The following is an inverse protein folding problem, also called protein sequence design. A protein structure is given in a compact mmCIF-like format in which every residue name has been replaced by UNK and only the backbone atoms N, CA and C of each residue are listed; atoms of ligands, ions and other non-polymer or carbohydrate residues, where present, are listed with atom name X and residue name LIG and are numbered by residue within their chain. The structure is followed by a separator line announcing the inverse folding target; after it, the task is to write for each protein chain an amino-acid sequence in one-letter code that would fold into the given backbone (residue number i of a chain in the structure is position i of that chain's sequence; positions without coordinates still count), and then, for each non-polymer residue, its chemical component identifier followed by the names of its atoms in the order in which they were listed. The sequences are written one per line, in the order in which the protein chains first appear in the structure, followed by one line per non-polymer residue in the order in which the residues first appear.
data_IF_703470616568
#
_entry.id   IF_703470616568
#
_cell.length_a   1.000
_cell.length_b   1.000
_cell.length_c   1.000
_cell.angle_alpha   90.00
_cell.angle_beta   90.00
_cell.angle_gamma   90.00
#
_symmetry.space_group_name_H-M   'P 1'
#
loop_
_entity.id
_entity.type
_entity.pdbx_description
1 polymer ?
#
# COMPACT_ATOMS: atom_id res chain seq x y z
N UNK A 1 9.86 -3.35 16.18
CA UNK A 1 8.94 -3.49 15.21
C UNK A 1 8.92 -5.10 14.98
N UNK A 2 10.07 -5.94 15.27
CA UNK A 2 9.82 -7.45 15.07
C UNK A 2 9.13 -7.61 15.97
N UNK A 3 9.16 -7.66 16.81
CA UNK A 3 8.63 -7.83 18.61
C UNK A 3 7.12 -7.81 18.68
N UNK A 4 6.91 -6.66 18.21
CA UNK A 4 5.21 -6.24 18.32
C UNK A 4 4.47 -6.67 17.50
N UNK A 5 5.12 -6.56 16.05
CA UNK A 5 4.41 -7.44 14.51
C UNK A 5 4.21 -9.06 15.13
N UNK A 6 5.53 -9.64 15.75
CA UNK A 6 4.87 -11.06 15.92
C UNK A 6 4.07 -11.49 17.25
N UNK A 7 4.33 -10.43 18.25
CA UNK A 7 3.09 -11.26 19.25
C UNK A 7 2.02 -10.41 18.71
N UNK A 8 1.56 -9.52 17.85
CA UNK A 8 0.41 -9.33 17.28
C UNK A 8 -0.08 -10.60 16.55
N UNK A 9 0.50 -11.04 15.85
CA UNK A 9 0.25 -11.97 14.68
C UNK A 9 0.11 -13.02 15.53
N UNK A 10 0.99 -13.84 16.95
CA UNK A 10 0.72 -14.58 17.82
C UNK A 10 -0.70 -14.88 17.97
N UNK A 11 -1.03 -13.37 18.85
CA UNK A 11 -2.44 -13.41 19.37
C UNK A 11 -3.36 -13.33 18.45
N UNK A 12 -3.51 -13.10 17.28
CA UNK A 12 -4.93 -13.25 16.09
C UNK A 12 -4.88 -14.94 16.19
N UNK A 13 -3.56 -15.59 15.67
CA UNK A 13 -3.50 -17.02 15.77
C UNK A 13 -4.32 -17.95 17.06
N UNK A 14 -3.94 -17.65 18.06
CA UNK A 14 -3.97 -17.71 19.73
C UNK A 14 -5.90 -17.54 19.59
N UNK A 15 -6.35 -16.48 19.56
CA UNK A 15 -7.51 -16.24 19.44
C UNK A 15 -8.75 -17.06 18.02
N UNK A 16 -7.84 -17.37 16.71
CA UNK A 16 -8.30 -17.91 15.98
C UNK A 16 -9.25 -16.72 14.92
N UNK A 17 -8.63 -15.66 14.85
CA UNK A 17 -9.29 -15.30 13.78
C UNK A 17 -9.59 -15.31 12.78
N UNK A 18 -11.15 -15.48 12.16
CA UNK A 18 -11.43 -16.15 10.80
C UNK A 18 -11.49 -14.59 9.90
N UNK A 19 -11.78 -15.08 8.90
CA UNK A 19 -11.74 -14.39 7.53
C UNK A 19 -13.36 -13.97 7.77
N UNK A 20 -14.59 -14.48 7.91
CA UNK A 20 -15.63 -13.96 8.43
C UNK A 20 -15.45 -12.50 9.44
N UNK A 21 -14.55 -12.79 10.26
CA UNK A 21 -14.14 -11.91 11.40
C UNK A 21 -13.97 -10.71 11.03
N UNK A 22 -12.32 -10.58 10.16
CA UNK A 22 -11.83 -9.65 9.26
C UNK A 22 -12.85 -9.10 8.39
N UNK A 23 -13.88 -9.56 7.10
CA UNK A 23 -14.68 -8.72 7.01
C UNK A 23 -15.63 -7.96 7.53
N UNK A 24 -16.38 -8.85 8.80
CA UNK A 24 -17.38 -7.80 9.69
C UNK A 24 -16.72 -6.74 10.55
N UNK A 25 -15.21 -6.87 10.38
CA UNK A 25 -14.19 -5.59 11.48
C UNK A 25 -14.38 -4.66 10.55
N UNK A 26 -14.23 -4.82 9.31
CA UNK A 26 -14.20 -4.05 8.02
C UNK A 26 -15.28 -3.02 7.67
N UNK A 27 -16.69 -3.47 7.79
CA UNK A 27 -17.98 -3.55 8.07
C UNK A 27 -18.32 -2.80 9.31
N UNK A 28 -17.61 -2.67 10.25
CA UNK A 28 -18.01 -2.45 11.37
C UNK A 28 -17.22 -0.65 11.38
N UNK A 29 -15.80 -0.81 11.04
CA UNK A 29 -15.25 -0.13 11.47
C UNK A 29 -14.85 1.50 10.79
N UNK A 30 -14.67 2.10 11.33
CA UNK A 30 -14.72 3.80 10.34
C UNK A 30 -13.73 4.28 9.46
N UNK A 31 -13.04 3.24 8.68
CA UNK A 31 -11.93 2.96 7.85
C UNK A 31 -12.43 4.19 6.55
N UNK A 32 -11.99 4.89 6.11
CA UNK A 32 -11.93 5.78 5.08
C UNK A 32 -10.78 5.81 4.06
N UNK A 33 -10.75 5.53 2.69
CA UNK A 33 -9.85 6.00 1.66
C UNK A 33 -9.80 7.53 1.82
N UNK A 34 -8.89 8.44 1.32
CA UNK A 34 -8.90 9.61 0.88
C UNK A 34 -9.31 10.06 -0.19
N UNK A 35 -10.13 11.14 0.15
CA UNK A 35 -10.55 11.93 -1.07
C UNK A 35 -9.90 12.05 -2.64
N UNK A 36 -10.58 11.49 -3.64
CA UNK A 36 -9.60 11.35 -4.79
C UNK A 36 -9.01 9.88 -5.02
N UNK A 37 -9.33 9.12 -4.10
CA UNK A 37 -8.74 7.82 -4.56
C UNK A 37 -9.28 7.03 -5.70
N UNK A 38 -10.54 6.90 -5.61
CA UNK A 38 -11.46 5.92 -6.54
C UNK A 38 -11.11 6.48 -7.87
N UNK A 39 -11.05 7.70 -8.33
CA UNK A 39 -10.73 8.46 -9.24
C UNK A 39 -9.40 8.70 -9.91
N UNK A 40 -8.06 8.52 -9.07
CA UNK A 40 -7.22 7.95 -9.36
C UNK A 40 -6.68 7.17 -9.51
N UNK A 41 -7.32 5.63 -9.17
CA UNK A 41 -6.75 4.21 -9.24
C UNK A 41 -8.00 3.83 -10.29
N UNK A 42 -8.90 4.44 -11.23
CA UNK A 42 -9.98 4.43 -12.15
C UNK A 42 -9.04 4.68 -13.41
N UNK A 43 -8.15 6.13 -13.12
CA UNK A 43 -7.61 6.34 -14.27
C UNK A 43 -5.96 5.76 -14.49
N UNK A 44 -5.32 5.32 -13.69
CA UNK A 44 -4.55 4.69 -13.62
C UNK A 44 -4.48 2.98 -13.96
N UNK A 45 -6.27 2.55 -13.57
CA UNK A 45 -6.20 1.62 -14.23
C UNK A 45 -6.50 1.53 -15.63
N UNK A 46 -7.47 2.52 -16.39
CA UNK A 46 -7.79 3.11 -17.54
C UNK A 46 -6.33 3.10 -18.65
N UNK A 47 -5.57 3.50 -17.84
CA UNK A 47 -3.72 4.16 -18.78
C UNK A 47 -3.07 2.98 -18.35
N UNK A 48 -3.63 1.67 -17.58
CA UNK A 48 -2.87 0.41 -17.41
C UNK A 48 -1.35 0.45 -17.07
N UNK A 49 -1.58 1.53 -15.65
CA UNK A 49 -0.83 1.42 -15.00
C UNK A 49 -0.20 0.76 -14.29
N UNK A 50 0.99 0.07 -13.85
CA UNK A 50 0.99 -0.97 -12.70
C UNK A 50 0.99 -0.31 -11.54
N UNK A 51 -0.19 -0.78 -10.53
CA UNK A 51 -0.09 -0.01 -9.00
C UNK A 51 0.40 -0.99 -8.07
N UNK A 52 1.00 -0.84 -7.24
CA UNK A 52 1.32 -1.59 -6.08
C UNK A 52 1.33 -0.97 -4.81
N UNK A 53 0.27 -1.34 -4.00
CA UNK A 53 0.18 -1.36 -2.62
C UNK A 53 1.02 -1.91 -1.88
N UNK A 54 1.97 -1.65 -1.54
CA UNK A 54 2.83 -1.91 -0.58
C UNK A 54 3.20 -1.99 0.74
N UNK A 55 2.19 -2.29 1.81
CA UNK A 55 1.79 -2.40 2.93
C UNK A 55 2.58 -3.19 4.35
N UNK A 56 3.19 -2.41 5.53
CA UNK A 56 3.31 -3.31 6.32
C UNK A 56 2.00 -3.84 7.15
N UNK A 57 1.07 -3.23 6.90
CA UNK A 57 -0.53 -4.01 7.47
C UNK A 57 -0.19 -5.58 7.50
N UNK A 58 -1.81 -5.46 7.21
CA UNK A 58 -2.58 -6.73 6.79
C UNK A 58 -3.03 -6.80 5.96
N UNK A 59 -2.69 -7.86 4.58
CA UNK A 59 -3.40 -8.24 3.38
C UNK A 59 -4.33 -8.17 3.30
N UNK A 60 -4.98 -9.34 4.28
CA UNK A 60 -6.89 -9.82 4.27
C UNK A 60 -7.78 -8.69 4.56
N UNK A 61 -7.40 -7.45 5.22
CA UNK A 61 -7.60 -6.47 6.12
C UNK A 61 -7.89 -5.09 4.71
N UNK A 62 -6.76 -5.39 4.40
CA UNK A 62 -6.85 -3.97 3.00
C UNK A 62 -7.70 -5.07 1.53
N UNK A 63 -7.77 -5.73 1.47
CA UNK A 63 -8.62 -6.62 0.49
C UNK A 63 -10.24 -6.25 0.49
N UNK A 64 -10.19 -7.08 1.76
CA UNK A 64 -11.52 -6.46 2.57
C UNK A 64 -11.98 -5.13 2.49
N UNK A 65 -11.30 -4.11 2.63
CA UNK A 65 -11.92 -2.61 2.66
C UNK A 65 -11.58 -2.41 0.89
N UNK A 66 -10.99 -2.97 0.34
CA UNK A 66 -11.09 -2.66 -1.17
C UNK A 66 -11.94 -3.23 -1.85
N UNK A 67 -12.28 -4.58 -1.00
CA UNK A 67 -13.65 -5.23 -2.02
C UNK A 67 -14.77 -4.63 -1.67
N UNK A 68 -14.81 -3.94 -0.44
CA UNK A 68 -15.89 -3.16 0.10
C UNK A 68 -16.06 -2.01 -0.90
N UNK A 69 -15.18 -1.65 -0.73
CA UNK A 69 -15.39 0.11 -1.73
C UNK A 69 -15.70 -0.14 -3.26
N UNK A 70 -15.16 -0.88 -3.72
CA UNK A 70 -15.68 -1.65 -5.37
C UNK A 70 -16.63 -1.97 -5.47
N UNK A 71 -17.26 -2.69 -4.59
CA UNK A 71 -18.67 -3.72 -4.95
C UNK A 71 -19.53 -2.16 -4.97
N UNK A 72 -19.34 -1.16 -4.26
CA UNK A 72 -20.45 0.03 -4.30
C UNK A 72 -20.15 0.77 -6.11
N UNK A 73 -19.35 0.38 -6.57
CA UNK A 73 -18.94 0.77 -8.04
C UNK A 73 -19.48 0.05 -8.87
N UNK A 74 -19.23 0.67 -10.62
CA UNK A 74 -20.11 -0.07 -11.82
C UNK A 74 -19.45 -1.53 -12.02
N UNK A 75 -17.40 -1.21 -11.44
CA UNK A 75 -16.41 -2.18 -11.75
C UNK A 75 -16.39 -3.62 -10.72
N UNK A 76 -17.50 -3.35 -9.66
CA UNK A 76 -17.49 -4.49 -8.37
C UNK A 76 -16.08 -5.19 -7.83
N UNK A 77 -15.52 -5.11 -8.23
CA UNK A 77 -14.12 -5.49 -8.23
C UNK A 77 -12.86 -4.64 -8.62
N UNK A 78 -11.71 -4.74 -7.70
CA UNK A 78 -10.37 -4.17 -7.95
C UNK A 78 -10.01 -4.14 -9.23
N UNK A 79 -9.09 -3.49 -9.81
CA UNK A 79 -8.85 -3.46 -11.05
C UNK A 79 -7.88 -4.26 -10.87
N UNK A 80 -7.25 -5.37 -12.19
CA UNK A 80 -6.28 -5.91 -12.32
C UNK A 80 -5.02 -5.53 -12.49
N UNK A 81 -4.57 -3.93 -12.55
CA UNK A 81 -3.24 -3.21 -12.58
C UNK A 81 -3.12 -2.99 -11.08
N UNK A 82 -4.03 -3.67 -10.17
CA UNK A 82 -3.79 -3.26 -8.53
C UNK A 82 -3.13 -4.37 -8.23
N UNK A 83 -2.04 -4.85 -7.49
CA UNK A 83 -1.31 -5.38 -6.77
C UNK A 83 -1.33 -5.39 -5.15
N UNK A 84 -1.33 -5.89 -4.43
CA UNK A 84 -0.72 -5.93 -2.97
C UNK A 84 0.25 -6.58 -2.61
N UNK A 85 1.53 -6.18 -1.82
CA UNK A 85 2.16 -6.79 -0.97
C UNK A 85 2.11 -6.53 0.73
N UNK A 86 1.98 -7.13 1.30
CA UNK A 86 1.39 -6.66 2.69
C UNK A 86 1.51 -8.59 3.54
N UNK A 87 1.52 -8.16 5.00
CA UNK A 87 1.22 -9.67 6.00
C UNK A 87 0.09 -10.34 5.55
N UNK A 88 0.02 -11.10 4.42
CA UNK A 88 -1.07 -12.26 4.19
C UNK A 88 -1.22 -13.47 5.59
N UNK A 89 -2.43 -13.17 5.89
CA UNK A 89 -2.50 -14.63 6.59
C UNK A 89 -2.56 -15.81 6.35
N UNK A 90 -2.61 -16.82 6.86
CA UNK A 90 -3.23 -17.97 6.45
C UNK A 90 -3.78 -18.92 7.19
N UNK A 91 -4.97 -18.95 6.18
CA UNK A 91 -6.23 -20.15 6.65
C UNK A 91 -6.04 -21.73 7.13
N UNK A 92 -6.59 -21.50 7.65
CA UNK A 92 -7.06 -23.54 7.94
C UNK A 92 -8.34 -23.74 7.08
N UNK A 93 -8.48 -24.95 6.51
CA UNK A 93 -10.17 -25.39 6.11
C UNK A 93 -11.31 -24.78 6.89
N UNK A 94 -11.21 -24.34 8.09
CA UNK A 94 -12.52 -23.56 8.75
C UNK A 94 -12.26 -22.36 8.64
N UNK A 95 -11.55 -21.49 7.90
CA UNK A 95 -11.33 -20.08 7.77
C UNK A 95 -10.77 -19.57 8.72
N UNK A 96 -9.76 -20.39 9.83
CA UNK A 96 -8.87 -19.97 10.99
C UNK A 96 -7.36 -19.51 10.75
N UNK A 97 -7.19 -18.12 11.16
CA UNK A 97 -5.98 -17.77 10.86
C UNK A 97 -4.69 -18.70 11.89
N UNK A 98 -4.35 -19.88 10.75
CA UNK A 98 -2.88 -20.49 11.69
C UNK A 98 -1.71 -20.06 11.08
N UNK A 99 -1.04 -18.83 10.64
CA UNK A 99 -0.14 -18.04 10.40
C UNK A 99 -0.47 -16.85 9.32
N UNK A 100 0.99 -16.72 8.79
CA UNK A 100 1.29 -15.72 7.92
C UNK A 100 2.02 -16.08 7.11
N UNK A 101 1.99 -15.87 6.05
CA UNK A 101 2.77 -16.28 4.75
C UNK A 101 4.12 -15.21 4.71
N UNK A 102 5.37 -15.81 3.82
CA UNK A 102 6.02 -15.07 3.45
C UNK A 102 7.58 -14.42 4.72
N UNK A 103 7.70 -13.45 4.38
CA UNK A 103 8.60 -12.46 5.33
C UNK A 103 7.41 -11.57 5.62
N UNK A 104 7.89 -10.94 7.19
CA UNK A 104 7.21 -10.29 7.71
C UNK A 104 7.77 -8.83 7.60
N UNK A 105 6.77 -7.89 7.12
CA UNK A 105 6.66 -6.96 6.55
C UNK A 105 6.39 -6.01 7.65
N UNK A 106 7.56 -5.11 7.98
CA UNK A 106 6.80 -3.68 8.83
C UNK A 106 7.64 -2.17 8.29
N UNK A 107 7.24 -1.30 9.10
CA UNK A 107 7.56 0.20 8.88
C UNK A 107 9.10 0.29 8.59
N UNK A 108 10.29 -0.38 8.74
CA UNK A 108 11.74 0.07 8.59
C UNK A 108 12.30 -1.09 7.35
N UNK A 109 11.36 -2.13 7.02
CA UNK A 109 12.15 -2.96 5.97
C UNK A 109 11.42 -3.01 4.41
N UNK A 110 10.36 -2.09 4.80
CA UNK A 110 9.86 -2.05 3.13
C UNK A 110 11.34 -1.01 2.29
N UNK A 111 11.51 -2.08 1.12
CA UNK A 111 12.72 -1.44 0.32
C UNK A 111 12.28 -2.79 -0.74
N UNK A 112 13.16 -2.19 -1.87
CA UNK A 112 13.07 -3.08 -3.24
C UNK A 112 13.14 -4.20 -3.47
N UNK A 113 13.71 -4.92 -2.40
CA UNK A 113 14.31 -6.57 -1.86
C UNK A 113 13.02 -6.95 -2.05
N UNK A 114 11.85 -6.80 -1.13
CA UNK A 114 10.57 -7.03 -1.15
C UNK A 114 10.04 -7.23 -2.53
N UNK A 115 9.96 -6.55 -3.42
CA UNK A 115 9.36 -6.51 -4.66
C UNK A 115 10.53 -7.02 -5.89
N UNK A 116 11.56 -7.27 -5.78
CA UNK A 116 11.94 -7.41 -7.01
C UNK A 116 11.79 -9.26 -7.79
N UNK A 117 11.56 -9.87 -7.18
CA UNK A 117 11.37 -11.60 -7.16
C UNK A 117 10.13 -11.77 -7.41
N UNK A 118 9.15 -10.27 -7.43
CA UNK A 118 7.48 -10.82 -7.91
C UNK A 118 7.02 -10.29 -9.14
N UNK A 119 5.96 -11.16 -9.31
CA UNK A 119 5.31 -11.05 -10.91
C UNK A 119 5.20 -9.85 -11.07
N UNK A 120 4.63 -8.77 -10.26
CA UNK A 120 4.31 -7.62 -10.45
C UNK A 120 5.66 -6.48 -10.70
N UNK A 121 6.92 -6.75 -10.16
CA UNK A 121 8.43 -6.18 -11.03
C UNK A 121 8.74 -6.79 -12.16
N UNK A 122 8.27 -7.72 -12.38
CA UNK A 122 8.82 -8.91 -13.70
C UNK A 122 7.79 -7.65 -14.69
N UNK A 123 6.84 -7.86 -14.44
CA UNK A 123 5.87 -7.06 -15.42
C UNK A 123 6.61 -5.50 -15.77
N UNK A 124 7.03 -4.86 -14.29
CA UNK A 124 7.30 -3.53 -14.68
C UNK A 124 9.05 -3.30 -15.58
N UNK A 125 9.27 -4.39 -15.41
CA UNK A 125 10.31 -4.94 -16.13
C UNK A 125 10.50 -4.64 -17.88
N UNK A 126 9.58 -5.18 -17.85
CA UNK A 126 9.52 -6.25 -19.06
C UNK A 126 8.28 -5.06 -20.23
N UNK A 127 7.43 -4.09 -19.32
CA UNK A 127 7.13 -3.13 -19.50
C UNK A 127 7.32 -1.86 -20.19
N UNK A 128 9.14 -1.85 -19.54
CA UNK A 128 10.09 -0.79 -19.48
C UNK A 128 9.06 0.38 -18.77
N UNK A 129 8.95 0.28 -17.76
CA UNK A 129 8.38 1.38 -16.36
C UNK A 129 8.96 1.90 -15.65
N UNK A 130 10.17 2.81 -15.97
CA UNK A 130 11.00 3.99 -15.87
C UNK A 130 10.68 5.08 -14.71
N UNK A 131 9.40 5.47 -14.86
CA UNK A 131 8.94 6.29 -13.86
C UNK A 131 7.85 6.07 -12.82
N UNK A 132 8.43 6.66 -11.88
CA UNK A 132 8.07 5.60 -10.71
C UNK A 132 7.57 6.97 -9.32
N UNK A 133 6.66 7.45 -9.44
CA UNK A 133 5.74 8.06 -8.39
C UNK A 133 5.55 6.90 -7.31
N UNK A 134 5.96 7.79 -6.45
CA UNK A 134 6.19 6.45 -4.47
C UNK A 134 5.91 7.73 -3.96
N UNK A 135 3.84 6.94 -2.83
CA UNK A 135 3.77 7.65 -2.09
C UNK A 135 3.88 6.91 -0.29
N UNK A 136 3.57 7.82 0.64
CA UNK A 136 4.04 7.04 1.86
C UNK A 136 3.65 8.11 3.16
N UNK A 137 3.30 7.33 3.83
CA UNK A 137 3.05 8.40 4.79
C UNK A 137 4.37 8.38 6.34
N UNK A 138 4.94 7.23 6.47
CA UNK A 138 6.28 7.25 7.00
C UNK A 138 7.91 7.71 6.59
N UNK A 139 8.06 8.10 7.22
CA UNK A 139 9.96 8.15 6.53
C UNK A 139 10.46 6.89 6.69
N UNK A 140 9.81 5.67 6.64
CA UNK A 140 10.30 4.37 5.93
C UNK A 140 9.37 4.30 4.59
N UNK A 141 8.73 4.70 4.29
CA UNK A 141 8.32 4.56 3.02
C UNK A 141 9.15 4.96 1.74
N UNK A 142 9.33 6.39 1.77
CA UNK A 142 10.57 6.66 1.09
C UNK A 142 11.92 5.41 0.68
N UNK A 143 11.99 4.60 1.60
CA UNK A 143 12.70 3.44 0.96
C UNK A 143 12.16 2.42 0.49
N UNK A 144 11.37 2.60 -0.20
CA UNK A 144 10.81 1.25 -0.72
C UNK A 144 10.98 0.98 -2.45
N UNK A 145 11.87 1.97 -2.43
CA UNK A 145 12.84 1.90 -4.25
C UNK A 145 13.82 1.81 -3.70
N UNK A 146 14.23 1.51 -2.26
CA UNK A 146 15.79 1.34 -2.47
C UNK A 146 16.32 -0.06 -2.76
N UNK A 147 17.27 -0.38 -3.37
CA UNK A 147 17.61 -1.19 -4.10
C UNK A 147 16.86 -1.16 -5.32
N UNK A 148 16.25 -0.57 -6.13
CA UNK A 148 16.11 -0.71 -7.43
C UNK A 148 17.46 -0.24 -8.23
N UNK A 149 17.36 -0.40 -9.92
CA UNK A 149 18.69 0.68 -10.48
C UNK A 149 17.91 1.34 -10.84
N UNK A 150 18.90 2.89 -10.52
CA UNK A 150 18.43 4.27 -10.55
C UNK A 150 19.07 4.66 -12.05
N UNK A 151 19.60 3.93 -12.63
CA UNK A 151 20.49 4.03 -13.90
C UNK A 151 19.31 4.55 -14.97
N UNK A 152 17.99 4.12 -15.31
CA UNK A 152 17.26 4.20 -16.09
C UNK A 152 15.69 4.83 -15.37
N UNK A 153 15.87 4.99 -14.24
CA UNK A 153 14.65 5.08 -13.02
C UNK A 153 14.80 6.48 -12.69
N UNK A 154 13.39 7.24 -13.11
CA UNK A 154 12.88 8.73 -12.95
C UNK A 154 11.78 8.30 -11.18
N UNK A 155 11.87 9.02 -10.01
CA UNK A 155 11.41 8.46 -8.80
C UNK A 155 10.88 9.90 -8.32
N UNK A 156 9.79 10.54 -8.35
CA UNK A 156 9.20 11.29 -7.60
C UNK A 156 8.39 10.77 -6.29
N UNK A 157 9.16 11.17 -4.91
CA UNK A 157 8.92 10.90 -3.83
C UNK A 157 7.50 11.47 -3.12
N UNK A 158 6.37 11.47 -2.45
CA UNK A 158 5.83 11.68 -2.35
C UNK A 158 5.37 11.85 -1.14
N UNK A 159 5.37 12.50 -0.04
CA UNK A 159 5.14 11.89 1.99
C UNK A 159 3.55 13.13 2.34
N UNK A 160 3.49 11.83 2.75
CA UNK A 160 1.72 12.55 3.52
C UNK A 160 2.25 12.43 4.90
N UNK A 161 2.67 14.40 5.86
CA UNK A 161 2.60 14.48 6.40
C UNK A 161 1.33 14.34 7.66
N UNK A 162 1.00 13.19 8.19
CA UNK A 162 -0.55 13.71 8.70
C UNK A 162 -0.84 14.22 10.30
N UNK A 163 0.76 14.50 10.89
CA UNK A 163 0.65 14.61 12.09
C UNK A 163 1.84 15.61 12.33
N UNK A 164 2.06 16.03 13.44
CA UNK A 164 3.52 16.55 14.17
C UNK A 164 3.72 17.50 12.86
N UNK A 165 3.35 18.23 12.23
CA UNK A 165 3.97 19.06 10.90
C UNK A 165 5.25 19.80 11.48
N UNK A 166 4.68 20.71 12.16
CA UNK A 166 5.67 21.38 12.95
C UNK A 166 6.81 21.39 13.51
N UNK A 167 7.37 19.91 13.90
CA UNK A 167 8.06 18.95 14.18
C UNK A 167 9.00 18.35 13.32
N UNK A 168 7.75 18.11 12.41
CA UNK A 168 8.44 16.53 11.06
C UNK A 168 8.84 17.19 9.72
N UNK A 169 8.51 18.25 9.71
CA UNK A 169 8.38 18.80 8.55
C UNK A 169 10.08 18.50 7.55
N UNK A 170 10.71 19.05 8.34
CA UNK A 170 12.35 18.85 8.09
C UNK A 170 13.12 17.81 7.59
N UNK A 171 12.43 16.81 8.29
CA UNK A 171 13.11 15.95 8.03
C UNK A 171 12.10 14.97 7.06
N UNK A 172 10.91 15.14 6.52
CA UNK A 172 10.60 14.37 5.56
C UNK A 172 10.74 15.21 4.25
N UNK A 173 10.91 17.01 4.35
CA UNK A 173 11.21 17.34 2.93
C UNK A 173 13.36 16.68 2.68
N UNK A 174 13.80 16.52 3.46
CA UNK A 174 14.77 15.60 3.43
C UNK A 174 14.63 13.93 2.63
N UNK A 175 13.39 13.63 2.65
CA UNK A 175 13.09 12.23 2.07
C UNK A 175 11.98 12.40 1.30
N UNK A 176 11.77 12.95 0.84
CA UNK A 176 10.26 12.94 0.13
C UNK A 176 10.52 14.45 -1.02
N UNK A 177 10.12 14.70 -2.39
CA UNK A 177 10.13 15.64 -3.12
C UNK A 177 9.14 16.69 -3.00
N UNK A 178 8.34 15.60 -2.80
CA UNK A 178 6.83 16.87 -2.37
C UNK A 178 6.36 16.31 -1.15
N UNK A 179 6.30 17.13 -0.03
CA UNK A 179 5.15 17.18 1.25
C UNK A 179 3.84 17.55 1.18
N UNK A 180 2.98 16.88 1.56
CA UNK A 180 1.30 17.13 1.64
C UNK A 180 1.24 16.89 3.07
N UNK A 181 0.97 17.71 4.02
CA UNK A 181 1.06 18.57 5.54
C UNK A 181 -0.54 18.45 5.26
N UNK A 182 -1.28 18.03 7.08
CA UNK A 182 -2.56 18.32 7.82
C UNK A 182 -3.28 17.07 6.84
N UNK A 183 -2.64 15.66 6.80
CA UNK A 183 -3.35 14.37 6.19
C UNK A 183 -4.52 14.99 5.01
N UNK A 184 -3.98 15.57 3.79
CA UNK A 184 -4.35 16.26 2.66
C UNK A 184 -5.01 14.69 2.06
N UNK A 185 -5.78 15.32 0.92
CA UNK A 185 -6.68 14.28 -0.01
C UNK A 185 -5.79 13.56 -1.39
N UNK A 186 -6.01 12.83 -2.10
CA UNK A 186 -5.15 12.39 -2.98
C UNK A 186 -5.40 13.50 -4.73
N UNK A 187 -6.51 14.37 -3.87
CA UNK A 187 -6.65 15.34 -5.52
C UNK A 187 -5.45 16.13 -6.32
N UNK A 188 -4.64 16.21 -5.15
CA UNK A 188 -3.37 16.76 -5.91
C UNK A 188 -2.72 15.95 -7.03
N UNK A 189 -2.40 14.85 -6.83
CA UNK A 189 -2.15 13.60 -7.35
C UNK A 189 -2.67 13.27 -8.87
N UNK A 190 -4.30 13.06 -8.02
CA UNK A 190 -5.20 12.93 -9.34
C UNK A 190 -5.14 14.13 -10.55
N UNK A 191 -4.70 15.30 -10.22
CA UNK A 191 -5.01 16.26 -11.01
C UNK A 191 -3.28 16.41 -11.75
N UNK A 192 -2.52 15.75 -10.96
CA UNK A 192 -0.85 15.54 -11.66
C UNK A 192 -0.89 15.19 -12.64
N UNK A 193 -1.73 13.72 -12.26
CA UNK A 193 -1.52 12.51 -13.56
C UNK A 193 -2.48 12.97 -14.70
N UNK A 194 -3.41 13.14 -14.23
CA UNK A 194 -4.07 13.99 -15.78
C UNK A 194 -2.82 14.93 -16.61
N UNK A 195 -1.80 15.60 -16.27
CA UNK A 195 -0.97 16.32 -17.03
C UNK A 195 0.06 15.39 -17.52
N UNK A 196 0.25 14.49 -17.27
CA UNK A 196 1.85 13.68 -17.53
C UNK A 196 0.66 12.30 -18.47
N UNK A 197 -0.10 12.41 -19.20
CA UNK A 197 -0.64 11.20 -19.75
C UNK A 197 -0.31 11.81 -21.17
#
# INVERSE_FOLDING_TARGET
MIEWWTKTHELMIRYGISKDTVTKAVDESGITLREGFMEMFDLLARENVPTLIFSAGLYDVIHAVLDKEYAATSSKTLPKNVHVISNMMRFDERDKVVGFDGTLIHSLNKSANAILETAFWKQCQLEKRHNILLLGDSLGDSNMVDGLDYTEDEIVRIGFLNDGADDKLEQYLQRFDIVLTNDSSLLPLELLLHQIQ
#
